data_IF_074679219181
#
_entry.id   IF_074679219181
#
_cell.length_a   1.000
_cell.length_b   1.000
_cell.length_c   1.000
_cell.angle_alpha   90.00
_cell.angle_beta   90.00
_cell.angle_gamma   90.00
#
_symmetry.space_group_name_H-M   'P 1'
#
loop_
_entity.id
_entity.type
_entity.pdbx_description
1 polymer ?
#
# COMPACT_ATOMS: atom_id res chain seq x y z
N UNK A 1 -10.57 -0.04 1.47
CA UNK A 1 -11.11 -0.54 2.64
C UNK A 1 -11.37 0.35 3.84
N UNK A 2 -9.89 0.91 4.06
CA UNK A 2 -9.87 2.08 5.16
C UNK A 2 -10.36 2.88 5.51
N UNK A 3 -10.22 3.39 4.35
CA UNK A 3 -11.35 4.73 4.33
C UNK A 3 -13.09 4.43 4.66
N UNK A 4 -13.15 3.27 4.18
CA UNK A 4 -14.46 3.10 4.41
C UNK A 4 -14.72 2.40 6.07
N UNK A 5 -13.63 1.58 6.69
CA UNK A 5 -13.68 1.64 7.99
C UNK A 5 -13.38 2.87 8.84
N UNK A 6 -12.50 4.12 8.49
CA UNK A 6 -12.80 5.55 9.43
C UNK A 6 -14.19 5.74 9.16
N UNK A 7 -14.87 5.86 8.38
CA UNK A 7 -16.27 6.66 8.44
C UNK A 7 -17.04 5.42 9.37
N UNK A 8 -16.70 4.34 9.10
CA UNK A 8 -17.92 3.82 10.15
C UNK A 8 -17.10 3.66 11.55
N UNK A 9 -15.82 4.16 12.25
CA UNK A 9 -15.30 3.99 13.42
C UNK A 9 -15.79 5.36 13.58
N UNK A 10 -16.22 6.88 13.07
CA UNK A 10 -16.35 7.80 13.07
C UNK A 10 -17.69 8.23 13.53
N UNK A 11 -18.06 7.68 12.61
CA UNK A 11 -19.71 6.58 13.04
C UNK A 11 -19.99 6.76 14.26
N UNK A 12 -19.33 5.49 14.80
CA UNK A 12 -19.70 4.47 16.01
C UNK A 12 -19.08 5.47 16.96
N UNK A 13 -18.41 5.74 16.90
CA UNK A 13 -17.70 7.35 17.96
C UNK A 13 -18.50 8.31 18.26
N UNK A 14 -19.63 8.70 17.56
CA UNK A 14 -20.81 9.63 18.08
C UNK A 14 -22.09 8.83 18.25
N UNK A 15 -22.18 7.59 18.74
CA UNK A 15 -22.96 6.84 19.31
C UNK A 15 -22.64 6.25 20.85
N UNK A 16 -21.57 6.43 21.33
CA UNK A 16 -21.27 6.73 22.24
C UNK A 16 -21.13 4.95 23.08
N UNK A 17 -21.79 3.96 22.31
CA UNK A 17 -21.25 2.30 22.65
C UNK A 17 -19.94 2.25 22.56
N UNK A 18 -19.37 1.55 23.84
CA UNK A 18 -17.82 1.26 23.34
C UNK A 18 -17.69 0.11 23.00
N UNK A 19 -18.96 -0.92 22.91
CA UNK A 19 -18.81 -1.99 22.24
C UNK A 19 -18.82 -1.98 21.00
N UNK A 20 -19.42 -1.18 20.49
CA UNK A 20 -19.41 -1.41 18.88
C UNK A 20 -18.13 -0.31 18.49
N UNK A 21 -17.82 0.41 19.34
CA UNK A 21 -16.26 1.15 18.91
C UNK A 21 -14.96 -0.10 18.53
N UNK A 22 -15.15 -1.12 19.54
CA UNK A 22 -14.20 -2.46 20.04
C UNK A 22 -14.48 -3.39 18.45
N UNK A 23 -15.26 -3.38 18.35
CA UNK A 23 -15.65 -4.59 16.87
C UNK A 23 -15.16 -3.43 15.63
N UNK A 24 -15.86 -2.41 15.30
CA UNK A 24 -15.02 -1.47 14.03
C UNK A 24 -14.00 -1.52 14.42
N UNK A 25 -13.04 -1.29 15.53
CA UNK A 25 -11.62 -0.68 15.42
C UNK A 25 -10.83 -2.62 15.03
N UNK A 26 -11.36 -3.45 16.00
CA UNK A 26 -11.01 -4.74 15.47
C UNK A 26 -10.95 -4.92 13.89
N UNK A 27 -12.12 -4.75 13.37
CA UNK A 27 -12.30 -5.47 11.88
C UNK A 27 -11.24 -4.06 11.10
N UNK A 28 -11.22 -3.20 11.25
CA UNK A 28 -10.52 -1.90 10.69
C UNK A 28 -9.04 -2.13 10.98
N UNK A 29 -8.55 -2.79 12.26
CA UNK A 29 -7.26 -3.25 12.32
C UNK A 29 -6.93 -4.64 11.70
N UNK A 30 -7.54 -5.81 11.73
CA UNK A 30 -7.67 -6.62 10.70
C UNK A 30 -7.33 -6.88 9.51
N UNK A 31 -8.57 -6.00 8.82
CA UNK A 31 -8.06 -5.75 7.27
C UNK A 31 -6.92 -4.75 7.10
N UNK A 32 -6.51 -4.03 8.06
CA UNK A 32 -5.58 -2.74 7.94
C UNK A 32 -4.16 -3.81 7.89
N UNK A 33 -4.08 -4.49 9.00
CA UNK A 33 -2.58 -5.67 9.12
C UNK A 33 -2.74 -7.12 7.84
N UNK A 34 -3.73 -7.00 7.50
CA UNK A 34 -4.06 -8.13 6.69
C UNK A 34 -3.73 -7.72 4.84
N UNK A 35 -3.77 -6.19 5.03
CA UNK A 35 -2.91 -5.61 3.70
C UNK A 35 -1.63 -5.47 3.70
N UNK A 36 -1.00 -5.46 4.84
CA UNK A 36 0.67 -5.03 5.13
C UNK A 36 1.51 -6.10 3.70
N UNK A 37 1.01 -7.13 4.47
CA UNK A 37 1.93 -8.67 3.75
C UNK A 37 1.93 -8.31 1.92
N UNK A 38 0.63 -7.86 1.93
CA UNK A 38 0.53 -7.91 0.08
C UNK A 38 0.63 -6.92 -0.11
N UNK A 39 0.79 -5.64 0.36
CA UNK A 39 1.87 -4.39 -0.15
C UNK A 39 2.92 -4.64 0.16
N UNK A 40 4.05 -5.63 0.86
CA UNK A 40 5.13 -5.64 1.15
C UNK A 40 5.50 -6.51 -0.52
N UNK A 41 5.16 -7.45 -1.11
CA UNK A 41 5.24 -8.17 -2.06
C UNK A 41 4.45 -7.77 -3.59
N UNK A 42 3.92 -6.79 -3.29
CA UNK A 42 3.78 -6.04 -4.34
C UNK A 42 5.04 -5.00 -4.34
N UNK A 43 5.18 -3.78 -3.71
CA UNK A 43 6.60 -3.46 -3.70
C UNK A 43 7.86 -3.92 -4.10
N UNK A 44 8.10 -5.41 -3.69
CA UNK A 44 8.84 -6.13 -4.22
C UNK A 44 9.12 -6.70 -5.61
N UNK A 45 7.65 -6.54 -6.38
CA UNK A 45 7.64 -6.82 -7.73
C UNK A 45 7.65 -5.51 -8.55
N UNK A 46 7.50 -4.68 -7.69
CA UNK A 46 7.61 -2.95 -8.13
C UNK A 46 9.13 -2.85 -8.76
N UNK A 47 9.82 -3.02 -7.46
CA UNK A 47 11.54 -2.99 -7.45
C UNK A 47 12.16 -3.79 -7.99
N UNK A 48 12.32 -5.14 -8.88
CA UNK A 48 12.70 -6.02 -9.48
C UNK A 48 13.86 -5.61 -10.55
N UNK A 49 15.17 -5.67 -10.54
CA UNK A 49 15.54 -7.00 -9.53
C UNK A 49 16.26 -6.59 -8.36
N UNK A 50 15.60 -5.58 -7.62
CA UNK A 50 16.54 -5.38 -6.48
C UNK A 50 16.04 -6.29 -4.84
N UNK A 51 17.01 -6.46 -4.07
CA UNK A 51 16.89 -7.61 -3.33
C UNK A 51 15.51 -7.10 -2.57
N UNK A 52 14.57 -8.44 -2.34
CA UNK A 52 13.38 -7.93 -1.06
C UNK A 52 13.60 -7.53 0.13
N UNK A 53 14.92 -7.83 0.82
CA UNK A 53 15.37 -7.60 1.96
C UNK A 53 15.30 -5.94 1.59
N UNK A 54 15.62 -5.43 0.66
CA UNK A 54 16.31 -4.23 0.96
C UNK A 54 14.85 -3.12 0.25
N UNK A 55 13.89 -3.80 -0.50
CA UNK A 55 13.02 -2.91 -1.22
C UNK A 55 11.51 -3.04 0.86
N UNK A 56 11.69 -4.27 1.24
CA UNK A 56 10.63 -4.44 2.51
C UNK A 56 11.32 -3.67 3.60
N UNK A 57 12.65 -3.39 4.05
CA UNK A 57 13.46 -2.82 4.90
C UNK A 57 13.11 -1.27 4.84
N UNK A 58 12.84 -0.56 3.62
CA UNK A 58 12.67 0.46 3.28
C UNK A 58 11.11 0.91 3.58
N UNK A 59 10.04 -0.02 2.79
CA UNK A 59 8.55 1.00 2.86
C UNK A 59 8.78 0.17 4.55
N UNK A 60 9.58 -0.37 5.47
CA UNK A 60 8.99 -0.88 7.00
C UNK A 60 9.78 0.69 7.34
N UNK A 61 10.81 1.16 6.89
CA UNK A 61 11.21 2.22 7.85
C UNK A 61 10.14 3.55 7.35
N UNK A 62 9.92 3.48 6.23
CA UNK A 62 8.83 4.61 6.18
C UNK A 62 7.59 4.89 6.37
N UNK A 63 7.10 3.85 6.82
CA UNK A 63 6.17 3.35 7.50
C UNK A 63 5.69 4.18 8.74
N UNK A 64 7.37 3.12 9.94
CA UNK A 64 7.77 3.39 11.25
C UNK A 64 7.64 5.31 11.16
N UNK A 65 8.57 6.01 10.30
CA UNK A 65 8.41 7.30 10.71
C UNK A 65 7.57 8.36 10.23
N UNK A 66 6.48 8.00 9.14
CA UNK A 66 5.34 8.30 9.04
C UNK A 66 4.62 8.15 10.19
N UNK A 67 4.75 6.65 10.97
CA UNK A 67 3.66 6.37 12.16
C UNK A 67 3.72 7.19 13.50
N UNK A 68 4.82 7.73 13.80
CA UNK A 68 5.46 8.31 14.55
C UNK A 68 5.29 9.48 14.66
N UNK A 69 5.35 10.40 13.36
CA UNK A 69 5.47 11.85 13.01
C UNK A 69 3.50 11.96 13.24
N UNK A 70 2.96 10.76 12.30
CA UNK A 70 1.12 10.98 12.33
C UNK A 70 0.46 11.24 13.96
N UNK A 71 1.18 10.17 14.78
CA UNK A 71 0.67 9.84 15.95
C UNK A 71 1.09 10.80 17.01
N UNK A 72 2.23 11.95 16.64
CA UNK A 72 2.42 12.74 17.34
C UNK A 72 1.29 14.02 16.66
N UNK A 73 1.04 14.29 15.72
CA UNK A 73 0.29 15.54 15.19
C UNK A 73 -1.12 14.94 15.69
N UNK A 74 -1.60 13.47 15.52
CA UNK A 74 -2.80 13.20 16.22
C UNK A 74 -3.04 13.78 17.50
N UNK A 75 -2.24 13.41 18.43
CA UNK A 75 -2.06 13.63 19.84
C UNK A 75 -2.39 15.37 20.21
N UNK A 76 -1.74 16.12 19.56
CA UNK A 76 -1.69 17.15 19.62
C UNK A 76 -2.52 18.14 18.81
N UNK A 77 -3.56 17.69 18.29
CA UNK A 77 -4.95 17.99 17.48
C UNK A 77 -5.81 17.25 18.27
N UNK A 78 -5.49 16.35 19.15
CA UNK A 78 -6.84 15.94 19.92
C UNK A 78 -7.18 16.60 21.31
N UNK A 79 -5.57 16.74 21.63
CA UNK A 79 -5.59 18.27 22.68
C UNK A 79 -5.69 19.00 22.97
N UNK A 80 -6.19 19.89 21.77
CA UNK A 80 -6.20 21.26 21.74
C UNK A 80 -7.92 21.23 20.66
N UNK A 81 -8.10 20.12 19.77
CA UNK A 81 -9.49 20.54 19.36
C UNK A 81 -10.54 19.20 19.35
N UNK A 82 -10.57 18.13 20.05
CA UNK A 82 -10.78 17.29 20.73
C UNK A 82 -10.84 16.14 19.80
N UNK A 83 -10.92 14.82 20.21
CA UNK A 83 -11.04 13.56 19.42
C UNK A 83 -11.84 13.62 17.88
N UNK A 84 -12.75 14.59 17.59
CA UNK A 84 -13.34 14.27 16.53
C UNK A 84 -12.36 15.14 15.05
N UNK A 85 -11.82 16.09 15.44
CA UNK A 85 -10.74 16.91 15.06
C UNK A 85 -9.83 16.07 14.47
N UNK A 86 -9.07 15.15 15.43
CA UNK A 86 -8.06 14.47 15.32
C UNK A 86 -8.90 13.07 14.08
N UNK A 87 -10.00 12.43 14.32
CA UNK A 87 -10.02 12.03 13.32
C UNK A 87 -10.37 12.38 12.08
N UNK A 88 -11.08 13.66 11.70
CA UNK A 88 -10.95 13.87 10.58
C UNK A 88 -9.31 14.54 10.00
N UNK A 89 -8.16 14.48 10.38
CA UNK A 89 -7.06 14.59 10.09
C UNK A 89 -6.78 13.45 9.46
N UNK A 90 -6.73 12.23 10.16
CA UNK A 90 -6.43 10.99 10.08
C UNK A 90 -7.36 10.47 8.52
N UNK A 91 -8.52 11.02 8.54
CA UNK A 91 -9.86 10.93 7.08
C UNK A 91 -8.98 11.37 6.24
N UNK A 92 -8.23 12.90 6.36
CA UNK A 92 -8.03 13.60 5.07
C UNK A 92 -6.48 12.86 4.53
N UNK A 93 -5.76 12.66 5.55
CA UNK A 93 -4.72 11.81 5.33
C UNK A 93 -4.54 10.89 3.99
N UNK A 94 -5.64 9.63 5.11
CA UNK A 94 -5.95 8.65 4.40
C UNK A 94 -6.47 8.72 2.96
N UNK A 95 -7.26 9.60 2.40
CA UNK A 95 -8.01 10.16 1.21
C UNK A 95 -6.30 10.39 0.04
N UNK A 96 -5.61 11.42 0.93
CA UNK A 96 -4.83 12.13 0.31
C UNK A 96 -3.76 10.98 -0.49
N UNK A 97 -3.24 10.00 0.60
CA UNK A 97 -2.69 8.90 0.32
C UNK A 97 -3.90 7.56 -0.73
N UNK A 98 -4.39 7.30 -0.41
CA UNK A 98 -5.59 6.62 -1.00
C UNK A 98 -5.08 7.11 -2.64
N UNK A 99 -5.54 8.84 -2.68
CA UNK A 99 -5.22 9.70 -4.29
C UNK A 99 -3.81 9.39 -4.99
N UNK A 100 -3.05 9.49 -3.75
CA UNK A 100 -1.59 9.08 -4.52
C UNK A 100 -1.24 7.79 -5.31
N UNK A 101 -1.55 6.60 -3.97
CA UNK A 101 -1.60 5.46 -4.47
C UNK A 101 -2.77 5.01 -5.98
N UNK A 102 -3.50 6.02 -6.39
CA UNK A 102 -4.49 5.38 -7.55
C UNK A 102 -3.61 5.86 -8.66
N UNK A 103 -2.69 7.11 -7.83
CA UNK A 103 -1.97 7.33 -9.05
C UNK A 103 -0.65 6.32 -9.37
N UNK A 104 -0.43 5.57 -8.65
CA UNK A 104 0.80 4.88 -8.86
C UNK A 104 0.18 3.65 -10.21
N UNK A 105 0.98 3.89 -11.11
CA UNK A 105 1.01 3.15 -12.52
C UNK A 105 1.73 1.59 -12.04
N UNK A 106 0.69 0.74 -11.54
CA UNK A 106 0.86 -0.21 -11.60
C UNK A 106 1.37 -1.54 -12.81
N UNK A 107 2.52 -0.42 -13.26
CA UNK A 107 3.91 -1.44 -14.38
C UNK A 107 4.47 -2.40 -13.69
N UNK A 108 3.20 -3.92 -13.76
CA UNK A 108 4.37 -5.06 -13.18
C UNK A 108 5.24 -5.34 -14.15
N UNK A 109 6.78 -4.93 -13.51
CA UNK A 109 7.57 -5.19 -14.22
C UNK A 109 8.02 -6.39 -14.48
N UNK A 110 8.12 -7.47 -13.75
CA UNK A 110 8.55 -8.81 -13.53
C UNK A 110 6.67 -9.58 -14.57
N UNK A 111 5.81 -9.45 -14.93
CA UNK A 111 5.27 -9.86 -15.78
C UNK A 111 5.58 -9.30 -17.17
N UNK A 112 5.59 -8.33 -17.57
CA UNK A 112 6.46 -7.57 -18.85
C UNK A 112 7.36 -8.48 -19.33
N UNK A 113 8.51 -8.76 -18.17
CA UNK A 113 9.72 -9.21 -18.31
C UNK A 113 9.52 -10.93 -18.55
N UNK A 114 8.59 -11.48 -18.38
CA UNK A 114 8.00 -12.84 -18.53
C UNK A 114 6.98 -13.41 -19.92
N UNK A 115 6.61 -12.33 -20.42
CA UNK A 115 5.69 -11.62 -21.69
C UNK A 115 6.91 -11.15 -22.49
N UNK A 116 8.15 -10.45 -22.67
CA UNK A 116 9.30 -10.70 -23.44
C UNK A 116 10.05 -11.82 -23.55
N UNK A 117 9.87 -12.47 -22.51
CA UNK A 117 10.52 -13.76 -22.52
C UNK A 117 9.92 -14.81 -23.27
N UNK A 118 9.21 -15.01 -23.34
CA UNK A 118 7.79 -16.19 -23.98
C UNK A 118 7.57 -15.04 -25.63
N UNK A 119 7.72 -13.71 -25.48
CA UNK A 119 8.00 -13.19 -27.23
C UNK A 119 9.64 -13.69 -28.03
N UNK A 120 10.17 -13.51 -27.18
CA UNK A 120 11.82 -14.21 -27.27
C UNK A 120 12.20 -15.90 -27.81
N UNK A 121 11.32 -16.50 -26.90
CA UNK A 121 11.01 -17.86 -27.13
C UNK A 121 10.24 -18.46 -28.32
N UNK A 122 8.85 -17.54 -28.83
CA UNK A 122 8.02 -17.72 -29.53
C UNK A 122 8.44 -17.29 -30.89
N UNK A 123 9.70 -16.31 -31.29
CA UNK A 123 9.80 -15.81 -32.27
C UNK A 123 11.51 -16.60 -32.96
N UNK A 124 11.11 -17.83 -34.05
CA UNK A 124 12.10 -18.28 -34.36
C UNK A 124 13.37 -17.63 -34.91
N UNK A 125 14.67 -18.01 -34.12
CA UNK A 125 16.02 -17.23 -34.67
C UNK A 125 15.64 -17.08 -36.17
N UNK A 126 15.55 -15.93 -36.70
CA UNK A 126 15.72 -15.59 -38.09
C UNK A 126 17.13 -15.18 -38.51
N UNK A 127 18.47 -16.21 -37.74
CA UNK A 127 19.57 -15.74 -37.55
C UNK A 127 19.93 -17.04 -37.99
N UNK A 128 19.44 -18.27 -38.37
CA UNK A 128 19.67 -19.45 -38.55
C UNK A 128 19.45 -20.12 -39.80
N UNK A 129 18.80 -18.96 -40.90
CA UNK A 129 19.01 -19.55 -42.48
C UNK A 129 19.80 -18.57 -43.08
N UNK A 130 21.05 -18.04 -42.56
CA UNK A 130 21.90 -17.40 -42.78
C UNK A 130 23.38 -17.80 -42.63
N UNK A 131 23.48 -18.99 -42.51
CA UNK A 131 24.74 -19.68 -43.02
C UNK A 131 24.99 -20.00 -44.47
N UNK A 132 25.98 -19.25 -45.07
CA UNK A 132 26.58 -19.86 -46.44
C UNK A 132 26.98 -20.68 -46.54
N UNK A 133 27.07 -21.59 -46.78
CA UNK A 133 28.50 -23.03 -47.05
C UNK A 133 28.74 -22.51 -48.52
N UNK A 134 29.82 -21.45 -48.08
CA UNK A 134 31.10 -21.31 -49.01
C UNK A 134 32.35 -22.20 -47.81
#
# INVERSE_FOLDING_TARGET
>A
MALVGMIAYTFTLSLGHLWVVFVTAGALGFFMTGYLPLGFEFAAELTYPESEGTSSGLLNVSAQIFGIAFTISQGQIMYHFGTKAGNLFLCSFLFLGTIMTAFIKADLRRQQANLDNEQMVSKPPLQSLLCPCY
#
